data_IF_878885572694
#
_entry.id   IF_878885572694
#
_cell.length_a   1.000
_cell.length_b   1.000
_cell.length_c   1.000
_cell.angle_alpha   90.00
_cell.angle_beta   90.00
_cell.angle_gamma   90.00
#
_symmetry.space_group_name_H-M   'P 1'
#
loop_
_entity.id
_entity.type
_entity.pdbx_description
1 polymer ?
#
# COMPACT_ATOMS: atom_id res chain seq x y z
N UNK A 1 -45.91 18.47 -72.04
CA UNK A 1 -45.84 18.99 -70.27
C UNK A 1 -44.64 18.78 -69.33
N UNK A 2 -43.72 19.30 -69.18
CA UNK A 2 -41.93 18.97 -68.55
C UNK A 2 -42.04 18.24 -67.80
N UNK A 3 -41.71 16.65 -67.81
CA UNK A 3 -41.16 15.73 -66.77
C UNK A 3 -39.92 16.79 -65.95
N UNK A 4 -40.20 17.25 -64.43
CA UNK A 4 -39.00 17.87 -63.41
C UNK A 4 -38.22 16.65 -63.02
N UNK A 5 -36.65 16.63 -63.80
CA UNK A 5 -35.85 15.47 -63.06
C UNK A 5 -35.06 16.25 -61.61
N UNK A 6 -35.71 15.63 -60.20
CA UNK A 6 -34.88 16.07 -58.85
C UNK A 6 -33.27 16.16 -59.64
N UNK A 7 -32.69 17.10 -59.17
CA UNK A 7 -31.13 16.98 -58.65
C UNK A 7 -30.53 15.89 -57.90
N UNK A 8 -30.10 15.35 -58.01
CA UNK A 8 -28.92 14.26 -56.87
C UNK A 8 -28.44 15.03 -55.79
N UNK A 9 -28.45 15.09 -55.07
CA UNK A 9 -28.09 15.79 -53.69
C UNK A 9 -26.85 14.80 -53.16
N UNK A 10 -25.70 15.54 -53.99
CA UNK A 10 -24.06 14.58 -53.61
C UNK A 10 -24.27 14.65 -52.20
N UNK A 11 -24.34 14.18 -51.12
CA UNK A 11 -23.68 13.95 -49.86
C UNK A 11 -22.18 13.57 -49.47
N UNK A 12 -21.63 14.69 -49.82
CA UNK A 12 -20.29 14.51 -49.40
C UNK A 12 -19.52 14.38 -47.77
N UNK A 13 -19.25 13.35 -47.64
CA UNK A 13 -18.98 13.08 -46.29
C UNK A 13 -17.78 13.83 -45.95
N UNK A 14 -18.26 14.78 -44.86
CA UNK A 14 -17.38 15.30 -44.53
C UNK A 14 -16.39 14.44 -43.48
N UNK A 15 -15.61 14.44 -43.91
CA UNK A 15 -14.59 13.81 -42.77
C UNK A 15 -14.03 14.42 -41.95
N UNK A 16 -14.88 15.07 -41.14
CA UNK A 16 -14.58 15.47 -39.99
C UNK A 16 -13.45 14.92 -39.04
N UNK A 17 -12.51 15.33 -39.75
CA UNK A 17 -10.79 14.42 -38.71
C UNK A 17 -11.32 15.32 -36.88
N UNK A 18 -11.55 14.53 -35.99
CA UNK A 18 -11.91 15.04 -34.73
C UNK A 18 -10.81 15.40 -34.52
N UNK A 19 -10.31 16.92 -34.08
CA UNK A 19 -8.96 17.46 -33.31
C UNK A 19 -8.57 16.61 -32.01
N UNK A 20 -7.25 16.10 -32.62
CA UNK A 20 -6.68 15.11 -31.04
C UNK A 20 -6.51 16.00 -30.31
N UNK A 21 -7.19 15.41 -28.71
CA UNK A 21 -7.19 16.55 -27.86
C UNK A 21 -5.86 16.79 -27.18
N UNK A 22 -6.20 18.20 -26.74
CA UNK A 22 -4.69 18.64 -26.66
C UNK A 22 -4.24 18.22 -25.00
N UNK A 23 -2.72 17.76 -24.93
CA UNK A 23 -2.23 17.05 -23.27
C UNK A 23 -2.96 17.92 -22.45
N UNK A 24 -3.21 17.56 -21.49
CA UNK A 24 -3.72 17.84 -19.87
C UNK A 24 -2.40 18.90 -19.83
N UNK A 25 -2.73 19.99 -18.60
CA UNK A 25 -1.59 20.46 -18.22
C UNK A 25 -0.73 19.72 -17.72
N UNK A 26 0.19 19.72 -16.89
CA UNK A 26 1.11 18.69 -16.29
C UNK A 26 0.58 19.08 -14.70
N UNK A 27 0.28 20.24 -13.77
CA UNK A 27 -0.44 20.32 -12.93
C UNK A 27 -1.34 19.46 -12.38
N UNK A 28 -2.83 19.62 -13.51
CA UNK A 28 -3.74 18.51 -13.05
C UNK A 28 -3.43 17.15 -13.58
N UNK A 29 -2.31 16.84 -14.71
CA UNK A 29 -2.07 15.15 -14.68
C UNK A 29 -1.28 14.80 -13.15
N UNK A 30 -0.66 15.67 -12.49
CA UNK A 30 0.04 15.39 -11.60
C UNK A 30 -1.16 15.64 -10.23
N UNK A 31 -2.06 15.77 -10.08
CA UNK A 31 -3.27 16.18 -9.46
C UNK A 31 -4.00 14.58 -9.67
N UNK A 32 -4.43 14.16 -10.81
CA UNK A 32 -4.97 13.38 -11.04
C UNK A 32 -4.40 11.86 -10.62
N UNK A 33 -2.89 11.59 -11.06
CA UNK A 33 -1.96 10.40 -10.67
C UNK A 33 -1.97 10.85 -8.73
N UNK A 34 -1.79 11.57 -8.39
CA UNK A 34 -1.85 11.65 -6.06
C UNK A 34 -3.47 11.18 -6.30
N UNK A 35 -4.40 11.54 -6.76
CA UNK A 35 -5.52 11.13 -6.71
C UNK A 35 -5.50 9.45 -6.62
N UNK A 36 -4.80 8.61 -7.86
CA UNK A 36 -4.88 8.00 -7.92
C UNK A 36 -4.41 6.74 -6.99
N UNK A 37 -3.03 7.34 -6.71
CA UNK A 37 -2.27 6.68 -5.62
C UNK A 37 -2.38 6.82 -4.46
N UNK A 38 -3.23 7.74 -3.69
CA UNK A 38 -4.29 7.71 -2.52
C UNK A 38 -5.15 5.92 -3.05
N UNK A 39 -5.88 6.12 -4.01
CA UNK A 39 -6.74 5.20 -4.36
C UNK A 39 -6.15 3.76 -4.57
N UNK A 40 -4.99 3.41 -4.88
CA UNK A 40 -3.82 2.84 -5.15
C UNK A 40 -3.43 2.05 -3.46
N UNK A 41 -2.96 2.99 -2.37
CA UNK A 41 -2.81 2.74 -1.04
C UNK A 41 -3.82 1.97 -0.60
N UNK A 42 -5.42 2.67 -0.69
CA UNK A 42 -6.38 2.68 0.23
C UNK A 42 -7.10 1.20 -0.39
N UNK A 43 -6.88 0.74 -1.77
CA UNK A 43 -7.56 -0.24 -2.78
C UNK A 43 -8.21 -1.13 -1.51
N UNK A 44 -7.56 -1.77 -0.57
CA UNK A 44 -7.85 -2.70 0.15
C UNK A 44 -8.47 -2.86 1.10
N UNK A 45 -9.09 -1.19 1.49
CA UNK A 45 -9.73 -1.12 2.49
C UNK A 45 -10.82 -1.73 2.99
N UNK A 46 -11.97 -2.12 1.97
CA UNK A 46 -12.86 -2.65 2.38
C UNK A 46 -12.29 -4.46 3.11
N UNK A 47 -10.83 -4.69 2.61
CA UNK A 47 -10.63 -6.33 3.13
C UNK A 47 -10.08 -6.48 4.21
N UNK A 48 -9.47 -4.95 4.83
CA UNK A 48 -8.08 -4.98 6.31
C UNK A 48 -9.06 -4.08 7.21
N UNK A 49 -10.43 -3.95 7.00
CA UNK A 49 -11.41 -3.07 7.99
C UNK A 49 -10.95 -1.68 7.79
N UNK A 50 -10.61 -0.73 7.17
CA UNK A 50 -10.20 0.44 7.36
C UNK A 50 -8.93 1.12 6.39
N UNK A 51 -8.79 2.42 6.15
CA UNK A 51 -7.93 3.00 5.38
C UNK A 51 -6.93 3.41 5.76
N UNK A 52 -6.13 2.67 7.11
CA UNK A 52 -5.46 2.57 8.26
C UNK A 52 -4.62 1.48 7.47
N UNK A 53 -5.43 0.13 7.99
CA UNK A 53 -4.94 -0.97 7.87
C UNK A 53 -4.87 -1.41 6.60
N UNK A 54 -4.77 -0.90 5.36
CA UNK A 54 -4.56 -1.18 3.87
C UNK A 54 -3.56 -0.15 4.11
N UNK A 55 -3.40 1.14 4.30
CA UNK A 55 -1.98 1.77 4.14
C UNK A 55 -0.84 1.29 4.83
N UNK A 56 -1.05 0.53 6.01
CA UNK A 56 -0.03 -0.34 6.40
C UNK A 56 0.16 -1.51 6.14
N UNK A 57 -0.28 -2.21 5.44
CA UNK A 57 -0.83 -3.36 4.16
C UNK A 57 0.17 -2.64 3.18
N UNK A 58 -0.25 -1.69 2.69
CA UNK A 58 0.72 -1.11 1.47
C UNK A 58 1.98 -0.88 2.19
N UNK A 59 2.48 -0.69 3.30
CA UNK A 59 3.63 -0.06 3.50
C UNK A 59 4.72 -1.74 3.91
N UNK A 60 3.65 -2.63 4.05
CA UNK A 60 3.97 -3.64 4.36
C UNK A 60 4.82 -4.31 3.04
N UNK A 61 4.06 -4.37 1.70
CA UNK A 61 4.54 -4.31 0.57
C UNK A 61 5.38 -3.81 -0.04
N UNK A 62 5.76 -2.25 0.19
CA UNK A 62 6.74 -1.41 0.29
C UNK A 62 7.84 -2.06 0.44
N UNK A 63 7.69 -2.72 1.62
CA UNK A 63 9.31 -3.19 2.01
C UNK A 63 9.63 -4.33 1.60
N UNK A 64 8.83 -5.29 0.67
CA UNK A 64 9.19 -6.29 0.30
C UNK A 64 9.27 -5.54 -1.53
N UNK A 65 9.04 -4.89 -1.84
CA UNK A 65 9.20 -4.65 -3.33
C UNK A 65 10.68 -4.61 -3.28
N UNK A 66 10.95 -5.28 -4.81
CA UNK A 66 12.49 -5.09 -6.01
C UNK A 66 12.22 -3.88 -6.86
N UNK A 67 12.61 -2.99 -6.45
CA UNK A 67 12.29 -1.67 -6.74
C UNK A 67 13.29 -1.46 -8.46
N UNK A 68 14.42 -2.63 -8.76
CA UNK A 68 15.01 -2.86 -9.55
C UNK A 68 14.53 -3.53 -10.83
N UNK A 69 13.26 -4.37 -10.55
CA UNK A 69 12.16 -5.14 -11.19
C UNK A 69 11.34 -4.32 -11.99
N UNK A 70 10.90 -3.16 -11.28
CA UNK A 70 9.99 -2.11 -11.95
C UNK A 70 10.08 -1.65 -13.32
N UNK A 71 9.12 -1.83 -14.04
CA UNK A 71 8.52 -0.54 -15.34
C UNK A 71 8.95 0.37 -14.93
N UNK A 72 8.92 1.46 -15.99
CA UNK A 72 9.02 2.81 -15.94
C UNK A 72 7.83 2.95 -15.37
N UNK A 73 6.40 2.70 -16.05
CA UNK A 73 5.74 3.31 -15.41
C UNK A 73 5.38 2.33 -13.66
N UNK A 74 5.63 1.32 -13.47
CA UNK A 74 5.68 1.08 -12.50
C UNK A 74 6.66 2.17 -11.47
N UNK A 75 7.56 2.30 -11.72
CA UNK A 75 8.80 3.26 -11.22
C UNK A 75 7.67 4.56 -10.97
N UNK A 76 7.17 4.90 -11.79
CA UNK A 76 6.30 6.03 -11.99
C UNK A 76 5.11 6.21 -10.97
N UNK A 77 4.08 5.04 -10.80
CA UNK A 77 3.40 4.43 -10.01
C UNK A 77 3.47 4.33 -8.77
N UNK A 78 4.61 3.95 -8.46
CA UNK A 78 5.41 3.95 -7.14
C UNK A 78 5.87 4.57 -6.50
N UNK A 79 6.36 5.70 -7.05
CA UNK A 79 6.68 7.13 -6.71
C UNK A 79 5.61 8.36 -6.23
N UNK A 80 4.65 7.86 -7.22
CA UNK A 80 3.59 8.70 -6.56
C UNK A 80 2.81 8.14 -5.32
N UNK A 81 2.71 6.92 -5.21
CA UNK A 81 2.27 6.42 -4.38
C UNK A 81 3.40 7.20 -2.73
N UNK A 82 4.88 6.63 -2.58
CA UNK A 82 5.70 7.04 -1.68
C UNK A 82 5.18 8.63 -1.59
N UNK A 83 5.13 9.57 -2.71
CA UNK A 83 5.04 11.04 -2.19
C UNK A 83 3.67 11.44 -1.82
N UNK A 84 2.21 10.51 -2.24
CA UNK A 84 1.29 10.49 -1.54
C UNK A 84 1.24 10.34 0.01
N UNK A 85 2.03 9.22 0.12
CA UNK A 85 2.00 8.30 1.69
C UNK A 85 2.74 9.63 2.49
N UNK A 86 3.90 10.26 1.95
CA UNK A 86 4.73 11.18 2.73
C UNK A 86 3.77 12.25 2.94
N UNK A 87 3.16 12.44 2.16
CA UNK A 87 2.02 13.96 2.64
C UNK A 87 0.86 13.20 3.68
N UNK A 88 0.27 12.17 3.56
CA UNK A 88 -0.76 11.89 4.51
C UNK A 88 -0.96 10.61 4.87
N UNK A 89 -0.18 9.72 4.49
CA UNK A 89 -0.22 8.04 4.78
C UNK A 89 -1.16 7.35 4.18
N UNK A 90 -1.24 8.38 2.69
CA UNK A 90 -1.90 7.58 1.63
C UNK A 90 -3.82 7.74 2.16
N UNK A 91 -4.02 8.73 3.15
CA UNK A 91 -5.36 8.95 3.77
C UNK A 91 -5.78 9.61 3.08
N UNK A 92 -7.01 9.68 2.22
CA UNK A 92 -7.16 10.89 1.71
C UNK A 92 -8.25 11.61 2.76
N UNK A 93 -8.66 11.04 3.77
CA UNK A 93 -9.44 11.54 4.99
C UNK A 93 -9.39 10.91 6.43
N UNK A 94 -8.65 11.81 6.93
CA UNK A 94 -8.08 12.27 8.33
C UNK A 94 -8.71 13.01 9.20
N UNK A 95 -10.23 13.17 9.62
CA UNK A 95 -10.93 13.78 10.96
C UNK A 95 -10.06 13.43 11.76
N UNK A 96 -9.52 12.61 12.23
CA UNK A 96 -8.54 12.27 13.44
C UNK A 96 -8.46 10.83 13.84
N UNK A 97 -7.05 10.50 13.91
CA UNK A 97 -6.64 10.83 15.45
C UNK A 97 -7.64 11.48 16.36
N UNK A 98 -8.80 10.50 16.24
CA UNK A 98 -9.93 11.17 17.02
C UNK A 98 -11.06 10.16 16.96
N UNK A 99 -11.19 9.28 17.88
CA UNK A 99 -12.23 8.20 18.29
C UNK A 99 -13.64 7.96 16.99
N UNK A 100 -13.86 7.04 16.48
CA UNK A 100 -15.22 6.46 16.48
C UNK A 100 -16.25 7.87 17.66
N UNK A 101 -16.78 8.02 16.94
CA UNK A 101 -18.22 8.44 17.30
C UNK A 101 -19.22 8.47 16.50
N UNK A 102 -20.18 7.58 16.62
CA UNK A 102 -21.41 6.61 15.99
C UNK A 102 -22.67 8.01 16.64
N UNK A 103 -22.54 8.81 15.62
CA UNK A 103 -23.68 9.75 15.36
C UNK A 103 -23.81 10.84 16.18
N UNK A 104 -23.67 11.90 15.01
CA UNK A 104 -24.72 12.71 14.50
C UNK A 104 -24.02 13.96 13.67
N UNK A 105 -24.49 14.47 12.76
CA UNK A 105 -24.34 15.33 11.49
C UNK A 105 -23.82 15.12 10.35
N UNK A 106 -24.48 14.93 9.44
CA UNK A 106 -24.59 15.19 7.65
C UNK A 106 -23.72 16.39 7.72
N UNK A 107 -22.66 17.11 7.99
CA UNK A 107 -22.37 18.38 7.17
C UNK A 107 -21.06 18.03 6.85
N UNK A 108 -20.70 17.55 5.60
CA UNK A 108 -19.42 17.40 5.17
C UNK A 108 -18.11 18.19 5.43
N UNK A 109 -17.71 18.75 6.41
CA UNK A 109 -16.78 19.92 6.49
C UNK A 109 -15.55 19.56 6.15
N UNK A 110 -15.12 19.75 4.88
CA UNK A 110 -13.50 19.25 4.67
C UNK A 110 -12.42 19.99 5.45
N UNK A 111 -11.98 19.68 6.22
CA UNK A 111 -11.16 20.07 7.11
C UNK A 111 -10.10 19.42 7.10
N UNK A 112 -8.96 20.40 6.41
CA UNK A 112 -7.89 19.54 5.57
C UNK A 112 -6.58 19.43 6.70
N UNK A 113 -6.07 17.95 6.94
CA UNK A 113 -4.91 17.82 8.07
C UNK A 113 -4.01 17.56 7.44
N UNK A 114 -2.84 17.87 7.53
CA UNK A 114 -2.03 17.66 7.25
C UNK A 114 -1.59 17.65 6.10
N UNK A 115 -0.97 18.99 5.36
CA UNK A 115 -0.23 19.13 3.79
C UNK A 115 0.95 19.44 4.39
N UNK A 116 2.09 18.35 4.17
CA UNK A 116 2.89 18.64 4.20
C UNK A 116 3.83 18.80 3.00
N UNK A 117 4.42 20.21 3.17
CA UNK A 117 4.86 20.66 1.26
C UNK A 117 6.09 20.26 1.34
N UNK A 118 6.76 19.84 0.02
CA UNK A 118 7.64 18.87 -0.48
C UNK A 118 8.45 19.59 -1.27
N UNK A 119 9.86 20.21 -1.28
CA UNK A 119 10.96 20.09 -1.93
C UNK A 119 11.23 18.80 -3.32
N UNK A 120 11.32 19.07 -4.39
CA UNK A 120 11.59 18.38 -5.59
C UNK A 120 12.61 17.42 -5.33
N UNK A 121 12.87 16.35 -6.07
CA UNK A 121 13.63 15.00 -5.53
C UNK A 121 14.63 15.53 -6.91
N UNK A 122 15.88 15.84 -6.06
CA UNK A 122 17.54 15.77 -5.98
C UNK A 122 17.74 14.61 -6.97
N UNK A 123 17.49 13.47 -6.87
CA UNK A 123 17.87 12.12 -7.16
C UNK A 123 17.20 11.53 -8.09
N UNK A 124 17.48 10.14 -9.29
CA UNK A 124 16.69 9.67 -9.51
C UNK A 124 15.50 9.05 -8.78
N UNK A 125 14.32 8.51 -9.68
CA UNK A 125 13.26 7.93 -8.80
C UNK A 125 13.88 6.39 -8.16
N UNK A 126 14.46 6.10 -9.21
CA UNK A 126 15.19 4.75 -9.10
C UNK A 126 15.80 4.53 -7.58
N UNK A 127 16.66 5.44 -7.85
CA UNK A 127 17.74 6.06 -6.47
C UNK A 127 16.82 6.18 -5.25
N UNK A 128 16.28 7.20 -5.27
CA UNK A 128 15.04 7.00 -4.62
C UNK A 128 14.33 6.20 -3.70
N UNK A 129 13.66 5.73 -4.53
CA UNK A 129 12.99 4.45 -4.24
C UNK A 129 13.79 3.62 -3.41
N UNK A 130 14.90 3.15 -3.90
CA UNK A 130 15.49 2.04 -3.67
C UNK A 130 16.08 2.32 -2.17
N UNK A 131 16.51 3.56 -2.14
CA UNK A 131 16.99 4.22 -0.62
C UNK A 131 15.92 4.10 0.32
N UNK A 132 14.98 4.90 0.08
CA UNK A 132 13.77 4.57 1.12
C UNK A 132 13.17 3.67 1.64
N UNK A 133 13.33 2.20 0.76
CA UNK A 133 12.99 0.79 0.37
C UNK A 133 13.84 0.65 1.73
N UNK A 134 14.94 0.63 1.45
CA UNK A 134 16.19 -0.10 2.20
C UNK A 134 15.90 0.85 3.86
N UNK A 135 15.58 2.42 3.64
CA UNK A 135 15.70 2.42 5.19
C UNK A 135 14.22 1.81 5.76
N UNK A 136 13.54 2.34 4.96
CA UNK A 136 11.72 1.37 5.64
C UNK A 136 12.17 -0.14 6.39
N UNK A 137 12.86 -0.47 5.20
CA UNK A 137 13.03 -2.19 5.41
C UNK A 137 13.91 -2.49 6.80
N UNK A 138 15.11 -1.99 7.14
CA UNK A 138 15.60 -1.32 8.35
C UNK A 138 15.07 -1.81 9.69
N UNK A 139 14.41 -0.42 9.12
CA UNK A 139 13.59 0.25 10.49
C UNK A 139 12.15 -0.88 11.03
N UNK A 140 11.26 -1.39 9.48
CA UNK A 140 10.36 -2.52 10.00
C UNK A 140 11.15 -3.26 10.33
N UNK A 141 12.10 -4.32 10.62
CA UNK A 141 13.06 -5.41 10.75
C UNK A 141 13.42 -5.44 12.14
N UNK A 142 13.92 -3.90 12.47
CA UNK A 142 14.31 -3.57 13.51
C UNK A 142 12.79 -3.73 14.63
N UNK A 143 11.80 -2.77 13.97
CA UNK A 143 10.74 -2.45 14.76
C UNK A 143 9.79 -3.93 15.54
N UNK A 144 9.84 -5.19 13.99
CA UNK A 144 9.45 -6.53 14.42
C UNK A 144 10.37 -7.35 15.36
N UNK A 145 11.56 -7.00 15.18
CA UNK A 145 12.65 -8.11 16.22
C UNK A 145 12.45 -7.32 17.57
N UNK A 146 12.14 -5.74 17.79
CA UNK A 146 12.88 -5.32 19.04
C UNK A 146 11.66 -4.55 19.84
N UNK A 147 10.43 -4.31 19.69
CA UNK A 147 9.13 -4.15 19.31
C UNK A 147 9.68 -2.38 19.57
N UNK A 148 10.32 -1.73 18.92
CA UNK A 148 10.66 -0.08 19.27
C UNK A 148 11.25 -0.05 18.04
N UNK A 149 10.89 1.54 17.20
CA UNK A 149 11.07 2.04 15.98
C UNK A 149 11.73 3.54 16.32
N UNK A 150 13.42 3.59 16.10
CA UNK A 150 14.31 4.26 16.48
C UNK A 150 14.29 5.22 15.31
N UNK A 151 13.15 6.21 15.23
CA UNK A 151 13.62 7.57 14.03
C UNK A 151 14.29 8.42 14.66
N UNK A 152 15.46 8.09 15.01
CA UNK A 152 16.08 8.93 15.29
C UNK A 152 16.21 10.37 14.09
N UNK A 153 16.50 11.89 14.94
CA UNK A 153 17.16 12.91 13.93
C UNK A 153 15.85 13.63 12.96
N UNK A 154 14.25 13.17 13.10
CA UNK A 154 13.27 13.52 12.38
C UNK A 154 12.72 14.66 12.95
N UNK A 155 12.98 15.67 12.17
CA UNK A 155 12.69 17.35 12.41
C UNK A 155 11.63 17.64 11.40
N UNK A 156 10.18 17.80 12.34
CA UNK A 156 9.54 18.52 11.40
C UNK A 156 8.94 19.67 12.49
N UNK A 157 8.00 20.36 11.64
CA UNK A 157 7.72 21.65 11.79
C UNK A 157 6.33 21.85 12.16
N UNK A 158 5.81 22.67 12.97
CA UNK A 158 4.20 22.31 13.21
C UNK A 158 3.54 23.73 12.83
N UNK A 159 2.68 24.00 12.19
CA UNK A 159 1.78 25.03 12.26
C UNK A 159 0.24 24.62 12.24
N UNK A 160 -0.24 25.81 13.44
CA UNK A 160 -1.28 26.13 13.46
C UNK A 160 -1.50 27.22 13.34
N UNK A 161 -2.92 27.36 12.92
CA UNK A 161 -3.59 28.50 12.04
C UNK A 161 -5.04 29.05 12.15
N UNK A 162 -4.62 29.73 12.69
CA UNK A 162 -6.25 30.18 13.53
C UNK A 162 -7.42 30.06 12.39
N UNK A 163 -7.50 30.23 11.39
CA UNK A 163 -8.52 30.15 10.04
C UNK A 163 -8.87 28.88 9.34
N UNK A 164 -7.97 27.89 9.73
CA UNK A 164 -7.75 26.31 9.29
C UNK A 164 -7.72 25.42 10.45
N UNK A 165 -9.30 24.96 10.94
CA UNK A 165 -9.05 23.55 11.42
C UNK A 165 -7.94 22.83 11.49
N UNK A 166 -6.95 22.30 12.51
CA UNK A 166 -5.86 21.22 12.37
C UNK A 166 -4.47 21.62 13.19
N UNK A 167 -4.02 20.62 12.74
CA UNK A 167 -1.94 21.14 12.85
C UNK A 167 -1.42 20.71 11.50
N UNK A 168 -0.64 21.65 10.44
CA UNK A 168 -0.03 21.18 9.62
C UNK A 168 1.44 20.89 9.80
N UNK A 169 1.96 19.56 9.20
CA UNK A 169 3.24 19.48 9.93
C UNK A 169 3.86 19.99 8.21
N UNK A 170 5.13 20.61 8.32
CA UNK A 170 6.23 20.61 7.19
C UNK A 170 7.50 19.64 7.58
N UNK A 171 7.58 18.71 6.31
CA UNK A 171 8.67 17.92 6.63
C UNK A 171 9.80 18.40 5.58
N UNK A 172 11.35 18.78 5.48
CA UNK A 172 12.31 19.40 4.74
C UNK A 172 12.33 18.59 3.56
N UNK A 173 11.60 16.71 3.29
CA UNK A 173 11.65 16.05 2.75
C UNK A 173 10.48 15.10 2.68
N UNK A 174 10.78 14.32 1.14
CA UNK A 174 9.64 13.34 1.57
C UNK A 174 9.99 11.96 2.18
N UNK A 175 11.47 11.76 2.55
CA UNK A 175 11.57 10.59 3.19
C UNK A 175 11.34 10.84 4.90
N UNK A 176 11.70 12.56 5.50
CA UNK A 176 10.90 12.95 6.45
C UNK A 176 9.90 12.73 6.87
N UNK A 177 8.61 13.05 5.80
CA UNK A 177 7.38 12.63 5.48
C UNK A 177 6.67 11.20 5.61
N UNK A 178 7.68 10.81 4.94
CA UNK A 178 7.19 9.30 4.64
C UNK A 178 7.64 8.80 6.29
N UNK A 179 8.72 8.88 6.71
CA UNK A 179 9.25 8.22 8.14
C UNK A 179 7.96 8.97 9.45
N UNK A 180 7.54 10.17 9.07
CA UNK A 180 6.52 10.44 10.16
C UNK A 180 5.06 9.29 10.37
N UNK A 181 4.72 9.52 8.61
CA UNK A 181 3.39 8.96 8.51
C UNK A 181 3.60 7.67 8.79
N UNK A 182 4.66 6.83 8.91
CA UNK A 182 4.96 5.69 8.56
C UNK A 182 5.21 5.37 10.48
N UNK A 183 5.65 6.54 11.02
CA UNK A 183 5.70 5.87 12.98
C UNK A 183 4.26 6.24 13.43
N UNK A 184 3.83 7.23 13.06
CA UNK A 184 1.82 7.39 13.36
C UNK A 184 0.89 6.39 13.32
N UNK A 185 1.51 5.32 11.91
CA UNK A 185 0.67 4.43 11.45
C UNK A 185 1.42 3.32 12.25
N UNK A 186 2.33 2.96 12.60
CA UNK A 186 2.69 2.01 13.05
C UNK A 186 2.47 2.41 15.03
N UNK A 187 2.28 3.71 15.53
CA UNK A 187 1.78 4.16 16.77
C UNK A 187 0.66 3.52 16.58
N UNK A 188 -0.82 3.08 15.61
CA UNK A 188 -1.52 3.11 16.17
C UNK A 188 -2.15 1.40 15.34
N UNK A 189 -1.01 0.92 14.59
CA UNK A 189 -1.56 -0.56 14.18
C UNK A 189 -0.05 -1.33 14.21
N UNK A 190 1.09 -1.08 14.93
CA UNK A 190 1.75 -1.75 15.62
C UNK A 190 1.66 -3.19 16.13
N UNK A 191 1.08 -3.16 17.08
CA UNK A 191 0.41 -3.96 18.06
C UNK A 191 -0.21 -4.82 17.39
N UNK A 192 -0.71 -4.76 15.84
CA UNK A 192 -1.35 -5.71 15.35
C UNK A 192 -0.49 -6.04 14.19
N UNK A 193 0.62 -5.83 14.05
CA UNK A 193 2.01 -6.65 13.44
C UNK A 193 2.75 -7.73 13.54
N UNK A 194 2.73 -8.92 13.00
CA UNK A 194 3.21 -9.68 13.17
C UNK A 194 4.16 -10.50 12.11
N UNK A 195 5.06 -11.57 12.50
CA UNK A 195 5.55 -11.98 11.17
C UNK A 195 5.34 -13.23 11.53
N UNK A 196 4.96 -14.31 9.90
CA UNK A 196 4.66 -15.70 10.46
C UNK A 196 5.98 -16.61 10.31
N UNK A 197 5.49 -17.83 11.78
CA UNK A 197 7.03 -17.97 12.19
C UNK A 197 7.09 -18.86 11.13
N UNK A 198 6.78 -19.48 9.70
CA UNK A 198 7.12 -20.55 9.14
C UNK A 198 7.92 -19.81 7.88
N UNK A 199 7.16 -18.51 6.76
CA UNK A 199 7.38 -18.37 5.80
C UNK A 199 8.04 -17.15 6.19
N UNK A 200 7.71 -16.70 7.69
CA UNK A 200 8.86 -15.58 8.06
C UNK A 200 8.28 -14.13 7.15
N UNK A 201 7.31 -14.03 6.27
CA UNK A 201 6.60 -12.78 6.40
C UNK A 201 5.70 -11.74 7.19
N UNK A 202 5.92 -11.21 6.84
CA UNK A 202 5.34 -9.93 7.65
C UNK A 202 4.10 -9.42 7.81
N UNK A 203 3.01 -8.78 8.72
CA UNK A 203 1.58 -9.04 7.94
C UNK A 203 0.68 -8.38 9.13
N UNK A 204 -0.23 -7.73 8.89
CA UNK A 204 -1.08 -6.98 9.64
C UNK A 204 -2.48 -8.20 10.09
N UNK A 205 -2.57 -7.95 11.13
CA UNK A 205 -3.48 -8.74 12.17
C UNK A 205 -5.00 -8.12 12.02
N UNK A 206 -5.58 -8.75 10.67
CA UNK A 206 -7.09 -8.03 10.53
C UNK A 206 -8.06 -7.79 11.71
N UNK A 207 -7.86 -8.70 12.97
CA UNK A 207 -8.54 -8.29 14.06
C UNK A 207 -7.68 -8.85 15.22
N UNK A 208 -7.72 -8.53 16.12
CA UNK A 208 -7.01 -8.47 17.83
C UNK A 208 -6.87 -9.95 17.96
N UNK A 209 -7.50 -10.50 17.79
CA UNK A 209 -7.70 -12.20 17.73
C UNK A 209 -6.19 -12.83 16.65
N UNK A 210 -6.13 -12.49 15.71
CA UNK A 210 -6.03 -12.83 14.46
C UNK A 210 -5.17 -12.93 14.25
N UNK A 211 -3.81 -14.04 14.48
CA UNK A 211 -2.44 -13.76 14.85
C UNK A 211 -1.39 -13.97 13.35
N UNK A 212 -2.20 -13.68 12.12
CA UNK A 212 -1.57 -14.38 10.90
C UNK A 212 -1.78 -13.31 9.44
N UNK A 213 -1.10 -13.62 8.77
CA UNK A 213 -1.07 -13.08 7.11
C UNK A 213 -1.79 -12.62 6.58
N UNK A 214 -2.55 -13.36 6.33
CA UNK A 214 -4.16 -12.86 5.74
C UNK A 214 -5.01 -14.11 6.06
N UNK A 215 -5.87 -14.12 5.98
CA UNK A 215 -7.31 -15.29 5.81
C UNK A 215 -6.58 -16.38 5.37
N UNK A 216 -6.07 -16.84 4.39
CA UNK A 216 -5.07 -17.99 3.93
C UNK A 216 -3.53 -18.22 4.40
N UNK A 217 -3.06 -17.09 5.38
CA UNK A 217 -1.95 -17.22 5.50
C UNK A 217 -1.60 -17.52 7.16
N UNK A 218 -1.29 -18.40 7.58
CA UNK A 218 0.03 -18.98 8.55
C UNK A 218 0.24 -20.39 8.00
N UNK A 219 1.32 -20.23 7.19
CA UNK A 219 1.46 -20.99 6.32
C UNK A 219 0.39 -22.42 5.69
N UNK A 220 -0.38 -21.07 5.16
CA UNK A 220 -1.82 -21.84 4.01
C UNK A 220 -2.55 -23.50 4.77
N UNK A 221 -2.59 -23.27 6.22
CA UNK A 221 -2.99 -24.22 7.31
C UNK A 221 -1.66 -25.21 7.51
N UNK A 222 -0.58 -24.45 8.09
CA UNK A 222 0.46 -25.51 7.87
C UNK A 222 0.54 -27.33 7.70
N UNK A 223 0.00 -27.02 6.55
CA UNK A 223 -0.39 -28.32 5.26
C UNK A 223 -1.63 -28.88 5.43
N UNK A 224 -3.13 -27.97 5.96
CA UNK A 224 -4.25 -28.88 6.17
C UNK A 224 -4.22 -29.63 6.79
N UNK A 225 -3.18 -29.94 8.11
CA UNK A 225 -3.71 -30.76 9.24
C UNK A 225 -2.61 -31.95 9.01
N UNK A 226 -1.70 -32.29 7.75
CA UNK A 226 -2.23 -33.63 7.17
C UNK A 226 0.04 -33.73 6.34
N UNK A 227 0.22 -34.88 6.32
CA UNK A 227 -0.66 -36.56 7.41
C UNK A 227 0.74 -37.11 7.41
N UNK A 228 2.15 -37.23 6.75
CA UNK A 228 2.96 -38.17 6.23
C UNK A 228 2.57 -39.47 7.48
N UNK A 229 2.82 -40.64 6.66
CA UNK A 229 2.85 -41.26 5.52
C UNK A 229 1.85 -42.79 5.55
N UNK A 230 1.06 -43.17 4.33
CA UNK A 230 0.43 -44.46 4.59
C UNK A 230 0.80 -45.49 4.32
N UNK A 231 0.80 -46.22 5.17
CA UNK A 231 1.46 -47.15 6.02
C UNK A 231 2.04 -48.44 5.24
N UNK A 232 3.62 -48.21 5.09
CA UNK A 232 4.16 -49.52 4.77
C UNK A 232 3.83 -50.87 6.16
N UNK A 233 2.91 -51.43 5.37
CA UNK A 233 3.19 -52.84 5.66
C UNK A 233 4.75 -53.56 4.84
N UNK A 234 5.58 -53.24 5.95
CA UNK A 234 6.45 -54.13 5.57
C UNK A 234 6.24 -55.76 6.06
N UNK A 235 5.81 -56.05 5.15
CA UNK A 235 5.70 -57.78 4.58
C UNK A 235 6.36 -58.18 6.04
N UNK A 236 6.14 -58.84 6.80
CA UNK A 236 6.56 -59.88 7.68
C UNK A 236 7.33 -60.88 6.64
N UNK A 237 8.62 -60.81 6.88
CA UNK A 237 9.64 -61.92 6.13
C UNK A 237 10.29 -62.92 7.70
N UNK A 238 9.39 -63.78 7.05
CA UNK A 238 9.23 -65.81 8.27
C UNK A 238 10.50 -65.61 9.22
N UNK A 239 9.98 -66.06 10.29
CA UNK A 239 10.94 -67.30 11.21
C UNK A 239 11.90 -68.12 10.33
N UNK A 240 13.57 -68.34 10.24
CA UNK A 240 14.13 -69.39 10.53
C UNK A 240 14.86 -69.47 11.76
N UNK A 241 14.57 -69.66 12.56
CA UNK A 241 14.37 -71.39 12.97
C UNK A 241 15.95 -72.34 12.72
N UNK A 242 16.15 -73.03 13.52
CA UNK A 242 17.64 -73.79 13.23
C UNK A 242 18.88 -73.47 13.90
N UNK A 243 19.54 -73.38 14.76
CA UNK A 243 19.92 -74.42 15.09
C UNK A 243 20.74 -75.06 16.96
N UNK A 244 21.15 -75.55 17.80
CA UNK A 244 21.51 -76.00 18.92
C UNK A 244 23.20 -76.58 17.58
N UNK A 245 24.03 -76.62 18.42
CA UNK A 245 25.48 -77.62 18.47
C UNK A 245 26.89 -76.27 19.25
N UNK A 246 27.68 -76.98 19.96
CA UNK A 246 28.18 -76.93 20.65
C UNK A 246 28.29 -76.85 22.24
#
# INVERSE_FOLDING_TARGET
>A
MRSQRHPDVATGKVDLKRPTPEPLPESVRFAMEFVKAGGRITSESGVYGGAAQSAMVWLLKFRGTDVASLSTGGLTDKLMEVIRFSFDGGLIFNPGLGNYDEGRDKRLTIAPLTAVTMAPLSVAPSDFLSELQRKVRGLLDQYLRDGHLPIENLTVSLEVCRTRPGVTIHADDLTTGFLYHMGQLLGMLGHRLGTCRHCKTCFLAGRTDKAYCSRPCQALQYKVDHPPKKGGKRHGTKKRQRSRHR
#
